data_IF_156788649597
#
_entry.id   IF_156788649597
#
_cell.length_a   1.000
_cell.length_b   1.000
_cell.length_c   1.000
_cell.angle_alpha   90.00
_cell.angle_beta   90.00
_cell.angle_gamma   90.00
#
_symmetry.space_group_name_H-M   'P 1'
#
loop_
_entity.id
_entity.type
_entity.pdbx_description
1 polymer ?
#
# COMPACT_ATOMS: atom_id res chain seq x y z
N UNK A 1 6.23 -46.73 -1.77
CA UNK A 1 6.91 -45.82 -1.56
C UNK A 1 5.88 -44.38 -1.09
N UNK A 2 5.48 -44.77 -0.02
CA UNK A 2 4.36 -43.79 0.32
C UNK A 2 4.43 -42.40 0.80
N UNK A 3 4.21 -41.99 -0.21
CA UNK A 3 4.19 -40.16 -0.10
C UNK A 3 3.34 -39.88 1.18
N UNK A 4 4.40 -39.52 2.20
CA UNK A 4 3.27 -38.77 3.64
C UNK A 4 2.43 -37.78 3.39
N UNK A 5 1.30 -37.94 3.85
CA UNK A 5 0.08 -37.60 3.24
C UNK A 5 -0.19 -36.06 4.79
N UNK A 6 1.30 -36.15 4.30
CA UNK A 6 1.10 -34.31 5.33
C UNK A 6 1.43 -32.48 4.41
N UNK A 7 1.25 -31.83 5.64
CA UNK A 7 1.53 -30.90 4.88
C UNK A 7 2.32 -30.92 3.98
N UNK A 8 3.01 -30.33 2.52
CA UNK A 8 4.32 -30.74 1.54
C UNK A 8 5.22 -29.54 1.96
N UNK A 9 4.67 -28.51 2.58
CA UNK A 9 6.12 -27.38 3.20
C UNK A 9 6.57 -28.10 4.51
N UNK A 10 6.17 -29.06 5.08
CA UNK A 10 6.74 -30.24 6.29
C UNK A 10 7.61 -30.69 5.48
N UNK A 11 7.79 -31.18 4.47
CA UNK A 11 8.96 -32.59 4.33
C UNK A 11 9.84 -32.22 4.04
N UNK A 12 10.95 -33.14 4.00
CA UNK A 12 11.99 -33.13 4.66
C UNK A 12 12.82 -32.66 3.25
N UNK A 13 12.65 -32.96 2.04
CA UNK A 13 13.23 -32.63 0.90
C UNK A 13 13.25 -30.77 0.82
N UNK A 14 12.02 -30.05 1.62
CA UNK A 14 11.90 -28.79 1.14
C UNK A 14 12.23 -28.17 3.08
N UNK A 15 12.60 -28.87 4.20
CA UNK A 15 13.08 -28.20 5.00
C UNK A 15 14.70 -27.90 4.74
N UNK A 16 15.37 -28.86 3.90
CA UNK A 16 16.75 -28.90 3.89
C UNK A 16 17.05 -27.54 2.43
N UNK A 17 15.87 -27.73 2.01
CA UNK A 17 16.59 -26.54 0.49
C UNK A 17 16.27 -24.93 1.72
N UNK A 18 15.27 -24.88 2.99
CA UNK A 18 14.69 -23.74 3.06
C UNK A 18 16.29 -23.28 4.52
N UNK A 19 16.97 -24.44 4.54
CA UNK A 19 18.27 -24.65 5.67
C UNK A 19 19.30 -23.75 4.85
N UNK A 20 19.86 -24.57 3.61
CA UNK A 20 20.63 -23.93 2.52
C UNK A 20 20.21 -22.59 2.11
N UNK A 21 19.42 -22.16 1.96
CA UNK A 21 18.65 -20.59 1.48
C UNK A 21 18.94 -19.84 2.61
N UNK A 22 19.08 -20.44 3.87
CA UNK A 22 19.28 -19.41 5.14
C UNK A 22 20.85 -20.00 5.49
N UNK A 23 21.31 -20.49 4.92
CA UNK A 23 23.24 -20.40 5.38
C UNK A 23 23.26 -19.64 4.59
N UNK A 24 23.10 -19.60 3.03
CA UNK A 24 23.27 -19.10 2.18
C UNK A 24 23.54 -17.21 2.35
N UNK A 25 21.96 -16.64 2.76
CA UNK A 25 21.88 -15.67 3.37
C UNK A 25 22.79 -15.11 4.64
N UNK A 26 22.49 -16.00 5.43
CA UNK A 26 23.89 -15.53 6.24
C UNK A 26 25.07 -15.12 6.20
N UNK A 27 25.58 -16.04 5.38
CA UNK A 27 27.30 -15.76 4.37
C UNK A 27 27.40 -14.97 3.44
N UNK A 28 25.92 -14.07 3.31
CA UNK A 28 25.99 -12.98 2.03
C UNK A 28 26.58 -13.63 0.88
N UNK A 29 26.19 -14.88 0.46
CA UNK A 29 26.59 -15.62 -0.63
C UNK A 29 25.32 -15.85 -1.58
N UNK A 30 25.30 -14.99 -2.51
CA UNK A 30 24.29 -14.27 -2.69
C UNK A 30 24.00 -12.51 -4.04
N UNK A 31 23.13 -12.55 -4.92
CA UNK A 31 22.99 -11.34 -5.31
C UNK A 31 22.52 -10.67 -4.27
N UNK A 32 23.47 -9.34 -4.15
CA UNK A 32 22.54 -8.18 -3.51
C UNK A 32 21.44 -7.94 -3.76
N UNK A 33 20.45 -7.51 -2.73
CA UNK A 33 18.79 -7.28 -3.09
C UNK A 33 18.70 -6.27 -4.14
N UNK A 34 18.22 -6.67 -5.62
CA UNK A 34 17.92 -5.21 -6.34
C UNK A 34 16.45 -4.73 -5.80
N UNK A 35 15.69 -5.28 -5.07
CA UNK A 35 14.73 -5.00 -4.56
C UNK A 35 14.96 -3.49 -3.77
N UNK A 36 14.04 -2.65 -4.57
CA UNK A 36 14.22 -1.42 -3.92
C UNK A 36 14.13 -1.02 -2.55
N UNK A 37 14.44 -0.44 -2.04
CA UNK A 37 13.90 -0.17 -0.55
C UNK A 37 12.56 0.54 -0.22
N UNK A 38 11.70 -0.07 0.84
CA UNK A 38 10.46 1.14 1.16
C UNK A 38 11.08 2.46 1.39
N UNK A 39 9.97 3.46 1.06
CA UNK A 39 10.13 4.87 1.32
C UNK A 39 9.96 4.67 2.67
N UNK A 40 10.75 5.65 3.42
CA UNK A 40 10.12 5.85 4.63
C UNK A 40 9.17 7.24 4.85
N UNK A 41 8.39 7.05 5.90
CA UNK A 41 7.70 8.12 6.43
C UNK A 41 7.91 9.32 5.97
N UNK A 42 8.97 10.04 6.37
CA UNK A 42 9.82 11.24 6.05
C UNK A 42 10.05 11.70 4.73
N UNK A 43 9.89 10.35 3.82
CA UNK A 43 10.63 11.04 2.58
C UNK A 43 8.81 10.66 1.61
N UNK A 44 8.21 9.88 2.16
CA UNK A 44 6.84 9.88 1.34
C UNK A 44 6.15 11.41 1.57
N UNK A 45 6.10 12.01 2.83
CA UNK A 45 5.54 13.27 3.31
C UNK A 45 6.41 14.14 2.67
N UNK A 46 7.32 14.35 2.38
CA UNK A 46 8.15 15.26 1.74
C UNK A 46 7.31 15.11 -0.01
N UNK A 47 7.35 13.53 -0.50
CA UNK A 47 6.93 13.35 -1.91
C UNK A 47 5.44 14.10 -1.97
N UNK A 48 4.18 14.02 -1.20
CA UNK A 48 3.44 14.38 -0.85
C UNK A 48 3.38 15.82 -1.57
N UNK A 49 4.26 16.45 -0.15
CA UNK A 49 4.27 17.68 -0.20
C UNK A 49 4.72 18.61 -1.78
N UNK A 50 6.10 18.12 -2.16
CA UNK A 50 5.98 17.83 -3.68
C UNK A 50 5.56 18.21 -4.31
N UNK A 51 4.46 17.32 -4.43
CA UNK A 51 3.24 16.44 -5.38
C UNK A 51 1.98 17.85 -5.02
N UNK A 52 1.99 18.49 -4.49
CA UNK A 52 1.07 19.56 -3.79
C UNK A 52 1.56 20.69 -4.09
N UNK A 53 2.99 20.80 -4.03
CA UNK A 53 3.63 22.30 -4.33
C UNK A 53 3.73 22.34 -6.01
N UNK A 54 3.66 21.14 -6.79
CA UNK A 54 3.74 21.43 -8.14
C UNK A 54 2.43 21.20 -8.69
N UNK A 55 1.46 21.33 -7.61
CA UNK A 55 -0.14 21.51 -8.16
C UNK A 55 -0.51 20.27 -9.24
N UNK A 56 0.01 18.69 -8.98
CA UNK A 56 -0.20 17.56 -9.80
C UNK A 56 -1.19 17.22 -9.03
N UNK A 57 -1.28 17.02 -7.41
CA UNK A 57 -2.36 16.89 -6.48
C UNK A 57 -3.53 17.73 -6.11
N UNK A 58 -3.62 19.03 -6.94
CA UNK A 58 -4.66 20.20 -7.10
C UNK A 58 -6.05 19.72 -7.91
N UNK A 59 -5.59 19.08 -8.84
CA UNK A 59 -6.95 19.06 -9.72
C UNK A 59 -6.88 17.15 -10.59
N UNK A 60 -6.60 16.28 -9.66
CA UNK A 60 -6.72 15.07 -9.81
C UNK A 60 -7.55 14.28 -9.17
N UNK A 61 -7.99 13.45 -9.69
CA UNK A 61 -9.33 12.34 -9.17
C UNK A 61 -8.65 11.59 -8.27
N UNK A 62 -7.69 10.80 -8.37
CA UNK A 62 -6.25 10.15 -7.52
C UNK A 62 -5.39 10.81 -6.51
N UNK A 63 -5.38 12.60 -6.10
CA UNK A 63 -5.41 12.52 -5.39
C UNK A 63 -5.32 12.24 -4.24
N UNK A 64 -6.24 11.93 -3.62
CA UNK A 64 -6.78 11.59 -2.51
C UNK A 64 -6.73 10.00 -2.48
N UNK A 65 -6.39 9.06 -3.78
CA UNK A 65 -5.68 8.03 -3.57
C UNK A 65 -4.20 7.65 -3.08
N UNK A 66 -3.59 8.61 -3.36
CA UNK A 66 -2.00 9.05 -3.01
C UNK A 66 -2.02 9.20 -1.53
N UNK A 67 -3.16 10.44 -1.23
CA UNK A 67 -3.01 10.43 0.58
C UNK A 67 -3.16 9.56 1.54
N UNK A 68 -4.79 8.61 0.76
CA UNK A 68 -5.14 7.51 1.63
C UNK A 68 -3.68 6.82 1.55
N UNK A 69 -2.98 6.39 0.42
CA UNK A 69 -2.15 5.37 0.56
C UNK A 69 -1.12 5.55 1.68
N UNK A 70 -0.47 6.89 1.76
CA UNK A 70 0.34 7.02 2.91
C UNK A 70 -0.33 6.75 4.45
N UNK A 71 -1.56 7.99 4.72
CA UNK A 71 -2.49 7.68 5.60
C UNK A 71 -2.59 6.35 6.16
N UNK A 72 -3.38 5.64 5.37
CA UNK A 72 -3.16 4.10 6.13
C UNK A 72 -2.30 3.03 5.81
N UNK A 73 -1.41 3.55 5.05
CA UNK A 73 -0.07 2.64 4.78
C UNK A 73 -0.75 1.07 4.04
N UNK A 74 -1.58 1.80 3.05
CA UNK A 74 -2.09 0.47 2.25
C UNK A 74 -1.48 0.48 0.56
N UNK A 75 -1.33 -0.91 0.21
CA UNK A 75 -1.13 -0.95 -1.14
C UNK A 75 -1.88 -0.31 -2.17
N UNK A 76 -1.32 -0.32 -3.06
CA UNK A 76 -2.21 0.46 -4.18
C UNK A 76 -3.44 -0.15 -4.65
N UNK A 77 -3.76 -1.35 -4.93
CA UNK A 77 -4.72 -2.38 -4.85
C UNK A 77 -5.90 -2.49 -4.14
N UNK A 78 -5.25 -2.01 -2.50
CA UNK A 78 -6.51 -1.89 -1.34
C UNK A 78 -6.97 -0.62 -1.60
N UNK A 79 -6.51 0.13 -1.55
CA UNK A 79 -7.26 1.80 -1.43
C UNK A 79 -8.11 1.52 -2.65
N UNK A 80 -7.62 1.18 -4.23
CA UNK A 80 -9.11 0.90 -5.43
C UNK A 80 -9.98 0.24 -4.80
N UNK A 81 -10.34 -0.71 -3.57
CA UNK A 81 -11.10 -1.36 -3.28
C UNK A 81 -12.08 -0.20 -2.30
N UNK A 82 -11.38 0.94 -1.58
CA UNK A 82 -12.00 2.05 -1.10
C UNK A 82 -13.27 2.35 -1.62
N UNK A 83 -14.57 2.24 -0.91
CA UNK A 83 -15.93 2.68 -1.22
C UNK A 83 -15.87 4.20 -0.69
N UNK A 84 -17.20 4.43 -0.98
CA UNK A 84 -17.62 6.37 -0.37
C UNK A 84 -18.07 5.20 1.42
N UNK A 85 -18.46 4.46 0.87
CA UNK A 85 -19.63 3.81 2.26
C UNK A 85 -18.78 3.21 3.01
N UNK A 86 -17.45 3.16 3.47
CA UNK A 86 -16.67 2.38 4.42
C UNK A 86 -16.31 3.51 4.91
N UNK A 87 -16.30 4.95 4.72
CA UNK A 87 -15.99 5.80 5.78
C UNK A 87 -17.31 6.32 6.27
N UNK A 88 -16.58 5.74 7.94
CA UNK A 88 -17.78 6.38 8.89
C UNK A 88 -16.94 7.70 9.16
N UNK A 89 -17.95 8.73 9.34
CA UNK A 89 -17.31 9.76 10.07
C UNK A 89 -17.66 9.90 11.65
N UNK A 90 -16.52 9.72 12.54
CA UNK A 90 -16.59 10.10 14.32
C UNK A 90 -17.07 11.17 14.23
N UNK A 91 -17.73 11.09 15.47
CA UNK A 91 -18.75 12.66 16.35
C UNK A 91 -17.48 13.74 16.38
N UNK A 92 -16.70 13.19 17.23
CA UNK A 92 -15.90 14.25 17.87
C UNK A 92 -14.38 14.15 17.02
N UNK A 93 -14.13 13.71 15.50
CA UNK A 93 -13.14 14.03 14.83
C UNK A 93 -13.96 14.65 13.21
N UNK A 94 -13.68 15.46 13.53
CA UNK A 94 -14.12 16.68 12.07
C UNK A 94 -12.51 16.10 10.96
N UNK A 95 -12.97 15.30 10.49
CA UNK A 95 -12.00 14.98 9.00
C UNK A 95 -12.53 15.99 8.17
N UNK A 96 -13.03 16.99 8.83
CA UNK A 96 -13.37 18.58 7.97
C UNK A 96 -11.91 18.69 6.90
N UNK A 97 -11.67 18.53 5.48
CA UNK A 97 -11.80 19.21 4.60
C UNK A 97 -11.40 18.66 3.27
N UNK A 98 -10.49 17.36 3.20
CA UNK A 98 -9.93 16.27 2.27
C UNK A 98 -11.04 15.75 1.80
N UNK A 99 -11.25 14.88 2.50
CA UNK A 99 -12.14 14.14 1.45
C UNK A 99 -13.84 14.30 1.25
N UNK A 100 -14.67 15.19 2.43
CA UNK A 100 -15.75 15.77 1.72
C UNK A 100 -15.69 16.66 0.49
N UNK A 101 -15.08 17.59 0.62
CA UNK A 101 -14.76 18.39 -0.45
C UNK A 101 -14.23 17.85 -1.76
N UNK A 102 -13.40 17.23 -1.80
CA UNK A 102 -12.66 16.32 -2.97
C UNK A 102 -13.59 15.51 -3.75
N UNK A 103 -14.20 15.09 -2.63
CA UNK A 103 -15.28 13.87 -3.13
C UNK A 103 -16.78 14.52 -4.24
N UNK A 104 -17.07 15.73 -2.83
CA UNK A 104 -18.26 16.72 -3.58
C UNK A 104 -17.95 17.19 -4.79
N UNK A 105 -17.04 17.84 -5.21
CA UNK A 105 -16.63 18.54 -6.29
C UNK A 105 -16.20 17.42 -7.41
N UNK A 106 -15.80 16.13 -7.13
CA UNK A 106 -15.15 15.98 -8.37
C UNK A 106 -16.89 14.56 -8.40
N UNK A 107 -17.31 13.98 -7.74
CA UNK A 107 -18.62 13.31 -8.03
C UNK A 107 -20.03 13.76 -8.05
N UNK A 108 -19.70 15.38 -7.46
CA UNK A 108 -20.96 15.87 -7.82
C UNK A 108 -21.62 16.78 -8.88
N UNK A 109 -20.09 16.83 -9.83
CA UNK A 109 -20.34 16.84 -11.29
C UNK A 109 -21.02 16.06 -12.00
N UNK A 110 -20.95 14.50 -11.96
CA UNK A 110 -21.17 13.72 -12.80
C UNK A 110 -22.45 12.94 -12.39
N UNK A 111 -23.61 14.34 -11.96
CA UNK A 111 -24.82 14.25 -11.91
C UNK A 111 -24.85 15.48 -12.89
N UNK A 112 -25.68 15.29 -14.11
CA UNK A 112 -26.40 16.12 -14.84
C UNK A 112 -26.21 15.69 -16.50
N UNK A 113 -27.25 15.94 -16.99
CA UNK A 113 -28.20 14.86 -16.95
C UNK A 113 -28.45 13.69 -18.03
#
# INVERSE_FOLDING_TARGET
MEWNLGNPTKSDPVNEVVKEVKKAETQHRGKKSCATRDLTETEYRKVVHELYAKGALNDHPYSLHVEQQVHLITRTDDISKLKYSDYKPHPDFLLRSVARALVQEYFGRTTMP
#
